data_IF_344584524450
#
_entry.id   IF_344584524450
#
_cell.length_a   1.000
_cell.length_b   1.000
_cell.length_c   1.000
_cell.angle_alpha   90.00
_cell.angle_beta   90.00
_cell.angle_gamma   90.00
#
_symmetry.space_group_name_H-M   'P 1'
#
loop_
_entity.id
_entity.type
_entity.pdbx_description
1 polymer ?
#
# COMPACT_ATOMS: atom_id res chain seq x y z
N UNK A 1 21.36 -14.00 -6.34
CA UNK A 1 20.99 -13.74 -7.15
C UNK A 1 19.51 -14.03 -7.64
N UNK A 2 18.67 -13.58 -7.23
CA UNK A 2 17.24 -13.46 -7.56
C UNK A 2 16.52 -12.48 -7.94
N UNK A 3 16.85 -12.02 -9.11
CA UNK A 3 15.68 -10.75 -9.87
C UNK A 3 14.25 -11.35 -9.55
N UNK A 4 13.94 -10.27 -8.69
CA UNK A 4 12.29 -9.78 -8.22
C UNK A 4 11.84 -9.16 -9.60
N UNK A 5 11.72 -10.05 -10.42
CA UNK A 5 10.50 -9.84 -12.08
C UNK A 5 9.31 -9.14 -10.88
N UNK A 6 8.81 -8.37 -11.42
CA UNK A 6 7.82 -7.73 -11.50
C UNK A 6 6.21 -8.39 -11.99
N UNK A 7 6.35 -9.75 -11.94
CA UNK A 7 5.83 -10.71 -13.01
C UNK A 7 4.75 -11.51 -12.04
N UNK A 8 4.53 -11.36 -10.99
CA UNK A 8 3.54 -11.57 -9.91
C UNK A 8 2.33 -10.24 -9.76
N UNK A 9 2.06 -9.50 -10.95
CA UNK A 9 0.91 -9.25 -11.01
C UNK A 9 -0.72 -10.10 -10.64
N UNK A 10 -0.77 -10.42 -9.26
CA UNK A 10 -2.02 -11.05 -9.17
C UNK A 10 -3.03 -10.65 -9.61
N UNK A 11 -3.92 -11.60 -10.21
CA UNK A 11 -5.15 -11.79 -11.41
C UNK A 11 -5.99 -11.28 -9.87
N UNK A 12 -6.12 -10.95 -9.08
CA UNK A 12 -7.17 -10.60 -8.31
C UNK A 12 -7.86 -9.20 -8.67
N UNK A 13 -8.75 -9.33 -8.76
CA UNK A 13 -9.90 -8.00 -9.17
C UNK A 13 -9.47 -7.06 -8.41
N UNK A 14 -9.01 -5.64 -8.64
CA UNK A 14 -9.48 -4.30 -8.70
C UNK A 14 -10.06 -4.43 -7.36
N UNK A 15 -10.32 -3.95 -5.95
CA UNK A 15 -11.53 -3.13 -5.00
C UNK A 15 -11.30 -1.83 -4.96
N UNK A 16 -11.59 -1.21 -6.04
CA UNK A 16 -12.24 0.50 -5.75
C UNK A 16 -12.62 1.01 -4.61
N UNK A 17 -11.78 1.66 -3.84
CA UNK A 17 -12.26 2.55 -2.54
C UNK A 17 -12.80 3.88 -2.92
N UNK A 18 -13.21 4.52 -2.19
CA UNK A 18 -13.38 6.09 -2.38
C UNK A 18 -12.95 6.46 -1.12
N UNK A 19 -12.03 7.59 -0.93
CA UNK A 19 -11.42 7.76 0.51
C UNK A 19 -11.65 9.66 0.86
N UNK A 20 -11.98 9.96 1.83
CA UNK A 20 -12.19 11.41 1.96
C UNK A 20 -10.63 11.77 2.81
N UNK A 21 -9.82 12.45 2.23
CA UNK A 21 -8.92 13.17 3.00
C UNK A 21 -8.65 14.68 3.63
N UNK A 22 -8.33 14.83 4.90
CA UNK A 22 -8.07 16.03 5.05
C UNK A 22 -6.90 17.01 4.43
N UNK A 23 -7.02 17.82 3.85
CA UNK A 23 -6.73 18.81 2.64
C UNK A 23 -5.17 18.72 2.87
N UNK A 24 -4.88 18.88 4.06
CA UNK A 24 -3.52 18.68 4.40
C UNK A 24 -2.55 17.75 4.01
N UNK A 25 -3.52 16.34 4.21
CA UNK A 25 -3.07 15.40 3.82
C UNK A 25 -2.63 15.43 2.08
N UNK A 26 -4.05 15.67 1.38
CA UNK A 26 -3.46 15.93 0.07
C UNK A 26 -2.28 16.48 -0.17
N UNK A 27 -1.99 18.05 0.13
CA UNK A 27 -1.13 18.49 0.00
C UNK A 27 0.04 17.81 -0.29
N UNK A 28 0.45 16.92 1.50
CA UNK A 28 1.52 16.64 1.50
C UNK A 28 2.00 15.21 0.75
N UNK A 29 0.68 14.58 -0.04
CA UNK A 29 0.87 13.73 -0.82
C UNK A 29 1.22 13.99 -2.19
N UNK A 30 1.22 15.05 -2.63
CA UNK A 30 1.44 15.75 -3.88
C UNK A 30 2.68 16.53 -3.67
N UNK A 31 3.29 16.41 -2.60
CA UNK A 31 4.92 17.00 -2.41
C UNK A 31 5.60 15.71 -2.16
N UNK A 32 4.64 14.76 -1.84
CA UNK A 32 5.58 13.66 -1.68
C UNK A 32 6.32 12.72 -3.41
N UNK A 33 5.07 12.80 -3.88
CA UNK A 33 5.08 12.71 -4.87
C UNK A 33 5.86 13.45 -6.06
N UNK A 34 6.10 14.57 -6.12
CA UNK A 34 7.31 15.31 -6.46
C UNK A 34 8.59 14.64 -5.95
N UNK A 35 8.54 14.82 -4.45
CA UNK A 35 9.93 14.49 -4.16
C UNK A 35 10.44 12.76 -4.77
N UNK A 36 9.82 11.63 -4.89
CA UNK A 36 9.37 10.87 -5.40
C UNK A 36 9.77 10.74 -6.88
N UNK A 37 9.62 11.84 -7.24
CA UNK A 37 9.87 11.82 -8.95
C UNK A 37 11.35 12.88 -9.01
N UNK A 38 12.05 12.91 -7.86
CA UNK A 38 13.32 13.71 -7.89
C UNK A 38 13.44 15.10 -8.39
N UNK A 39 12.42 15.76 -7.56
CA UNK A 39 11.85 17.15 -7.66
C UNK A 39 11.52 18.04 -8.68
N UNK A 40 10.84 17.20 -9.53
CA UNK A 40 9.70 17.23 -10.67
C UNK A 40 8.67 17.39 -10.97
N UNK A 41 7.93 17.99 -11.06
CA UNK A 41 6.00 18.62 -10.92
C UNK A 41 6.03 17.25 -12.07
N UNK A 42 6.17 17.46 -13.27
CA UNK A 42 6.14 16.99 -14.54
C UNK A 42 6.19 15.10 -14.70
N UNK A 43 4.77 14.70 -14.63
CA UNK A 43 4.26 13.46 -14.81
C UNK A 43 4.90 12.65 -12.90
N UNK A 44 5.28 13.29 -11.74
CA UNK A 44 4.95 12.74 -10.47
C UNK A 44 3.67 12.18 -10.48
N UNK A 45 3.73 11.27 -9.93
CA UNK A 45 2.79 10.42 -9.57
C UNK A 45 1.45 11.19 -8.33
N UNK A 46 0.35 11.04 -9.05
CA UNK A 46 -0.79 11.73 -8.30
C UNK A 46 -0.96 10.80 -6.67
N UNK A 47 -1.72 11.66 -5.98
CA UNK A 47 -2.08 10.71 -4.72
C UNK A 47 -2.97 9.60 -4.42
N UNK A 48 -3.28 9.20 -5.51
CA UNK A 48 -4.55 8.47 -5.62
C UNK A 48 -3.46 7.17 -5.76
N UNK A 49 -2.40 7.29 -6.90
CA UNK A 49 -1.26 6.02 -7.31
C UNK A 49 -0.59 5.51 -6.19
N UNK A 50 -0.15 6.65 -5.14
CA UNK A 50 0.61 6.62 -3.87
C UNK A 50 -0.33 6.02 -2.83
N UNK A 51 -1.46 6.15 -2.65
CA UNK A 51 -2.13 5.74 -1.35
C UNK A 51 -2.13 3.83 -1.45
N UNK A 52 -2.21 3.25 -2.06
CA UNK A 52 -2.61 1.98 -2.28
C UNK A 52 -1.20 0.59 -2.17
N UNK A 53 0.02 1.64 -2.62
CA UNK A 53 1.19 1.00 -2.18
C UNK A 53 1.78 1.23 -1.01
N UNK A 54 1.62 2.52 -0.38
CA UNK A 54 1.84 3.05 1.00
C UNK A 54 1.28 1.78 1.89
N UNK A 55 -0.26 1.73 1.85
CA UNK A 55 -1.26 0.99 2.66
C UNK A 55 -0.39 -0.05 2.97
N UNK A 56 -0.28 -0.87 1.22
CA UNK A 56 0.65 -2.61 1.72
C UNK A 56 1.54 -2.75 2.28
N UNK A 57 2.55 -1.17 1.96
CA UNK A 57 3.50 -1.43 2.78
C UNK A 57 3.80 -1.36 4.12
N UNK A 58 2.64 -0.19 4.65
CA UNK A 58 2.15 -0.41 6.23
C UNK A 58 2.17 -1.69 7.00
N UNK A 59 0.85 -2.14 5.97
CA UNK A 59 0.81 -3.61 6.73
C UNK A 59 1.31 -4.34 6.69
N UNK A 60 2.48 -4.41 5.62
CA UNK A 60 3.59 -5.35 4.90
C UNK A 60 4.44 -5.17 6.57
N UNK A 61 5.02 -4.26 7.06
CA UNK A 61 5.68 -3.65 8.23
C UNK A 61 5.59 -3.97 9.43
N UNK A 62 3.81 -4.31 9.72
CA UNK A 62 3.10 -3.93 11.15
C UNK A 62 3.38 -5.67 11.73
N UNK A 63 4.49 -5.55 12.18
CA UNK A 63 4.84 -6.78 12.98
C UNK A 63 3.49 -7.41 13.73
N UNK A 64 2.70 -6.58 14.86
CA UNK A 64 1.83 -7.40 15.85
C UNK A 64 0.75 -7.12 14.82
N UNK A 65 0.74 -6.72 13.91
CA UNK A 65 -0.56 -6.90 13.31
C UNK A 65 -0.64 -8.51 12.45
N UNK A 66 0.65 -8.12 11.81
CA UNK A 66 1.30 -9.69 11.49
C UNK A 66 0.98 -11.10 12.62
N UNK A 67 1.78 -10.77 13.59
CA UNK A 67 1.56 -11.82 15.02
C UNK A 67 0.03 -12.37 15.05
N UNK A 68 -1.08 -11.22 15.10
CA UNK A 68 -2.47 -11.08 15.43
C UNK A 68 -2.72 -12.11 14.06
N UNK A 69 -2.76 -11.94 13.12
CA UNK A 69 -3.49 -12.51 11.91
C UNK A 69 -3.08 -13.90 12.09
N UNK A 70 -1.99 -14.33 12.13
CA UNK A 70 -1.39 -15.57 12.54
C UNK A 70 -1.78 -16.44 13.72
N UNK A 71 -2.14 -15.59 14.84
CA UNK A 71 -3.25 -16.54 15.88
C UNK A 71 -4.38 -16.84 15.45
N UNK A 72 -4.94 -15.67 15.09
CA UNK A 72 -6.89 -15.81 14.31
C UNK A 72 -6.74 -16.97 13.38
N UNK A 73 -5.72 -16.91 12.08
CA UNK A 73 -6.22 -18.33 11.50
C UNK A 73 -5.65 -19.85 11.91
N UNK A 74 -5.17 -19.63 13.09
CA UNK A 74 -4.73 -20.94 13.66
C UNK A 74 -6.16 -21.29 14.81
N UNK A 75 -6.39 -20.46 15.74
CA UNK A 75 -7.74 -20.58 16.00
C UNK A 75 -8.90 -20.62 14.82
N UNK A 76 -8.89 -20.33 13.36
CA UNK A 76 -10.26 -20.40 12.99
C UNK A 76 -9.96 -22.20 12.02
N UNK A 77 -8.79 -22.72 11.93
CA UNK A 77 -7.89 -24.21 11.45
C UNK A 77 -8.26 -24.99 12.48
N UNK A 78 -8.62 -24.24 14.33
CA UNK A 78 -8.61 -25.40 14.89
C UNK A 78 -10.22 -25.57 15.65
N UNK A 79 -11.27 -24.71 14.65
CA UNK A 79 -12.61 -25.03 15.20
C UNK A 79 -13.88 -25.43 13.96
N UNK A 80 -12.29 -26.14 12.66
CA UNK A 80 -13.05 -27.01 11.55
C UNK A 80 -12.52 -28.09 11.63
#
# INVERSE_FOLDING_TARGET
MTRLKLSDISDEKPVRLSIETPARLHRRLVDYGIVLNGGVTKDAPQPAALVAPMLERFIASDREFSKARRRARSAENSST
#
